data_IF_819546718513
#
_entry.id   IF_819546718513
#
_cell.length_a   1.000
_cell.length_b   1.000
_cell.length_c   1.000
_cell.angle_alpha   90.00
_cell.angle_beta   90.00
_cell.angle_gamma   90.00
#
_symmetry.space_group_name_H-M   'P 1'
#
loop_
_entity.id
_entity.type
_entity.pdbx_description
1 polymer ?
#
# COMPACT_ATOMS: atom_id res chain seq x y z
N UNK A 1 16.65 1.28 -12.48
CA UNK A 1 15.31 0.65 -12.29
C UNK A 1 14.32 1.63 -12.40
N UNK A 2 13.41 0.90 -13.34
CA UNK A 2 12.26 2.15 -13.43
C UNK A 2 11.16 1.67 -12.74
N UNK A 3 10.69 2.72 -11.70
CA UNK A 3 10.25 2.79 -10.83
C UNK A 3 8.76 4.03 -11.16
N UNK A 4 7.44 3.03 -10.95
CA UNK A 4 6.50 3.82 -10.77
C UNK A 4 6.07 4.52 -9.09
N UNK A 5 6.00 5.50 -8.78
CA UNK A 5 5.04 5.76 -7.56
C UNK A 5 3.63 6.21 -7.39
N UNK A 6 2.89 5.67 -6.68
CA UNK A 6 1.50 5.97 -6.74
C UNK A 6 0.89 5.90 -5.17
N UNK A 7 -0.32 6.16 -4.59
CA UNK A 7 -0.62 6.96 -3.51
C UNK A 7 -2.33 6.63 -3.79
N UNK A 8 -3.05 7.27 -2.40
CA UNK A 8 -4.32 7.18 -2.26
C UNK A 8 -4.63 8.63 -1.66
N UNK A 9 -3.96 8.98 -1.04
CA UNK A 9 -3.62 10.75 -0.66
C UNK A 9 -3.31 11.44 -1.68
N UNK A 10 -3.64 10.98 -2.98
CA UNK A 10 -3.33 12.28 -3.84
C UNK A 10 -1.93 13.02 -4.09
N UNK A 11 -1.93 13.68 -5.14
CA UNK A 11 -0.92 14.24 -5.72
C UNK A 11 -0.67 15.26 -4.64
N UNK A 12 -1.40 15.56 -3.78
CA UNK A 12 -1.23 16.64 -2.76
C UNK A 12 -0.67 15.83 -1.55
N UNK A 13 -0.26 14.63 -1.31
CA UNK A 13 0.00 14.30 0.08
C UNK A 13 1.77 14.72 0.05
N UNK A 14 1.79 15.21 1.14
CA UNK A 14 2.85 16.27 1.94
C UNK A 14 4.27 15.42 1.91
N UNK A 15 4.21 14.04 2.09
CA UNK A 15 5.22 13.18 2.07
C UNK A 15 5.85 12.52 0.30
N UNK A 16 5.16 12.95 -0.35
CA UNK A 16 5.11 12.79 -1.55
C UNK A 16 6.24 13.02 -2.34
N UNK A 17 6.91 14.39 -2.48
CA UNK A 17 8.49 14.91 -2.69
C UNK A 17 9.32 14.25 -1.83
N UNK A 18 9.45 13.85 -0.78
CA UNK A 18 10.37 12.84 -0.26
C UNK A 18 10.30 11.74 -0.30
N UNK A 19 9.39 11.26 -1.15
CA UNK A 19 9.25 9.91 -0.98
C UNK A 19 10.04 9.38 -2.72
N UNK A 20 9.54 10.37 -3.65
CA UNK A 20 10.48 10.78 -4.76
C UNK A 20 11.83 10.65 -5.06
N UNK A 21 12.16 11.31 -3.61
CA UNK A 21 13.46 11.74 -3.80
C UNK A 21 14.58 10.65 -3.28
N UNK A 22 14.05 9.81 -2.16
CA UNK A 22 14.33 8.76 -2.10
C UNK A 22 14.58 7.56 -3.28
N UNK A 23 13.28 7.48 -4.26
CA UNK A 23 13.13 6.52 -4.89
C UNK A 23 14.01 6.98 -5.88
N UNK A 24 14.30 8.17 -6.41
CA UNK A 24 15.49 8.51 -7.50
C UNK A 24 16.90 7.99 -7.38
N UNK A 25 17.58 7.48 -5.78
CA UNK A 25 18.82 6.92 -5.68
C UNK A 25 18.49 5.75 -6.42
N UNK A 26 17.62 4.83 -6.36
CA UNK A 26 17.14 3.68 -6.82
C UNK A 26 17.16 3.21 -8.61
N UNK A 27 16.22 4.71 -8.81
CA UNK A 27 16.50 4.46 -10.14
C UNK A 27 15.58 5.59 -11.04
N UNK A 28 14.86 5.07 -12.41
CA UNK A 28 14.30 6.54 -13.03
C UNK A 28 12.76 6.36 -12.53
N UNK A 29 12.63 7.39 -12.32
CA UNK A 29 10.76 7.81 -11.43
C UNK A 29 9.96 7.87 -12.45
N UNK A 30 8.50 7.48 -12.35
CA UNK A 30 7.28 8.25 -13.18
C UNK A 30 6.39 8.55 -11.90
N UNK A 31 5.86 9.14 -11.60
CA UNK A 31 4.95 9.17 -10.75
C UNK A 31 3.13 9.66 -11.14
N UNK A 32 2.49 8.82 -10.76
CA UNK A 32 1.23 8.85 -11.23
C UNK A 32 0.54 8.35 -10.01
N UNK A 33 -0.57 9.47 -9.70
CA UNK A 33 -1.48 9.23 -8.78
C UNK A 33 -2.85 9.97 -8.61
N UNK A 34 -3.51 9.12 -7.66
CA UNK A 34 -5.04 9.98 -7.83
C UNK A 34 -5.14 11.48 -7.78
N UNK A 35 -5.86 12.32 -8.24
CA UNK A 35 -6.69 13.64 -8.68
C UNK A 35 -6.71 13.97 -6.92
N UNK A 36 -7.37 12.90 -6.44
CA UNK A 36 -8.18 13.70 -5.50
C UNK A 36 -7.97 12.09 -4.39
N UNK A 37 -8.14 12.72 -2.97
CA UNK A 37 -7.80 11.57 -2.22
C UNK A 37 -9.00 10.59 -1.86
N UNK A 38 -8.41 8.83 -2.07
CA UNK A 38 -9.14 7.94 -2.74
C UNK A 38 -8.89 6.28 -0.89
N UNK A 39 -8.76 7.31 0.02
CA UNK A 39 -8.99 6.40 1.31
C UNK A 39 -10.27 5.45 1.54
N UNK A 40 -10.08 4.48 1.79
CA UNK A 40 -10.90 3.45 1.75
C UNK A 40 -11.54 2.87 0.59
N UNK A 41 -11.01 2.86 -0.25
CA UNK A 41 -11.94 2.67 -1.64
C UNK A 41 -11.41 1.12 -2.10
N UNK A 42 -10.69 0.66 -1.17
CA UNK A 42 -10.15 -1.11 -1.90
C UNK A 42 -9.30 -0.96 -3.08
N UNK A 43 -9.83 -2.23 -3.51
CA UNK A 43 -8.84 -2.27 -4.86
C UNK A 43 -10.21 -2.66 -6.09
N UNK A 44 -10.82 -0.89 -5.81
CA UNK A 44 -11.76 -0.54 -6.87
C UNK A 44 -10.85 -0.40 -8.27
N UNK A 45 -11.56 -0.34 -9.33
CA UNK A 45 -11.13 0.20 -10.84
C UNK A 45 -12.60 0.51 -11.17
N UNK A 46 -12.16 1.38 -12.11
CA UNK A 46 -13.55 2.43 -12.88
C UNK A 46 -13.75 1.56 -14.23
N UNK A 47 -14.89 1.12 -14.28
CA UNK A 47 -14.92 0.30 -15.71
C UNK A 47 -16.11 0.72 -16.84
N UNK A 48 -16.80 1.65 -16.31
CA UNK A 48 -18.15 2.66 -17.31
C UNK A 48 -17.84 4.04 -17.47
N UNK A 49 -16.97 4.85 -16.40
CA UNK A 49 -16.94 6.02 -16.59
C UNK A 49 -15.85 6.69 -16.98
N UNK A 50 -15.67 7.23 -18.11
CA UNK A 50 -14.36 8.27 -18.56
C UNK A 50 -13.56 8.69 -17.24
N UNK A 51 -12.36 8.48 -17.32
CA UNK A 51 -12.06 10.04 -16.29
C UNK A 51 -10.76 10.59 -16.89
N UNK A 52 -10.48 11.39 -16.03
CA UNK A 52 -9.32 11.90 -16.50
C UNK A 52 -8.28 11.72 -16.02
N UNK A 53 -6.76 11.91 -17.11
CA UNK A 53 -5.50 12.30 -16.57
C UNK A 53 -4.81 13.09 -17.32
N UNK A 54 -4.12 13.78 -16.36
CA UNK A 54 -3.60 14.96 -16.63
C UNK A 54 -2.10 14.67 -16.45
N UNK A 55 -0.77 15.60 -17.58
CA UNK A 55 0.31 15.58 -16.86
C UNK A 55 0.42 17.10 -16.00
N UNK A 56 1.29 17.09 -15.35
CA UNK A 56 1.66 17.87 -14.04
C UNK A 56 2.94 17.84 -13.81
N UNK A 57 3.47 19.43 -14.26
CA UNK A 57 5.09 19.92 -13.89
C UNK A 57 5.32 20.24 -12.23
N UNK A 58 4.59 19.23 -11.30
CA UNK A 58 4.80 19.60 -9.73
C UNK A 58 6.04 19.11 -9.19
N UNK A 59 6.81 18.23 -9.43
CA UNK A 59 7.97 17.85 -9.34
C UNK A 59 8.97 18.17 -10.58
N UNK A 60 9.70 18.85 -10.39
CA UNK A 60 10.52 18.90 -11.95
C UNK A 60 11.68 18.01 -11.84
N UNK A 61 11.87 17.34 -13.41
CA UNK A 61 12.37 16.52 -13.90
C UNK A 61 11.86 15.29 -13.56
N UNK A 62 10.64 14.96 -13.14
CA UNK A 62 9.91 13.66 -12.89
C UNK A 62 8.29 14.10 -13.65
N UNK A 63 8.54 12.78 -14.69
CA UNK A 63 7.09 12.61 -15.30
C UNK A 63 6.13 12.59 -14.34
N UNK A 64 5.20 13.00 -14.29
CA UNK A 64 4.30 12.96 -13.16
C UNK A 64 2.59 13.07 -13.99
N UNK A 65 1.41 12.52 -13.61
CA UNK A 65 0.14 12.46 -13.96
C UNK A 65 -0.68 12.51 -12.75
N UNK A 66 -1.95 12.86 -12.83
CA UNK A 66 -3.09 12.83 -12.22
C UNK A 66 -4.05 12.02 -12.48
N UNK A 67 -4.67 10.77 -11.69
CA UNK A 67 -5.70 10.27 -12.56
C UNK A 67 -6.97 10.65 -11.86
N UNK A 68 -8.01 10.86 -12.32
CA UNK A 68 -9.25 10.95 -11.65
C UNK A 68 -10.21 9.49 -11.19
N UNK A 69 -9.65 8.88 -10.67
CA UNK A 69 -9.77 7.29 -10.38
C UNK A 69 -8.99 7.12 -9.55
N UNK A 70 -9.23 5.67 -8.77
CA UNK A 70 -8.78 4.83 -7.67
C UNK A 70 -6.89 4.66 -7.81
N UNK A 71 -6.25 4.92 -7.11
CA UNK A 71 -5.20 3.93 -6.53
C UNK A 71 -4.87 2.77 -7.97
N UNK A 72 -5.15 1.95 -7.80
CA UNK A 72 -5.17 0.91 -8.29
C UNK A 72 -5.82 1.01 -10.25
N UNK A 73 -6.21 1.89 -10.56
CA UNK A 73 -6.16 2.65 -11.89
C UNK A 73 -5.12 3.53 -12.45
N UNK A 74 -4.51 4.32 -11.39
CA UNK A 74 -3.32 4.84 -11.58
C UNK A 74 -2.06 3.54 -11.88
N UNK A 75 -2.39 2.75 -11.71
CA UNK A 75 -1.38 1.50 -11.49
C UNK A 75 -1.45 0.69 -13.34
N UNK A 76 -2.88 0.85 -13.25
CA UNK A 76 -3.52 0.55 -14.87
C UNK A 76 -3.25 0.67 -15.72
N UNK A 77 -3.66 2.43 -15.63
CA UNK A 77 -3.00 3.67 -16.84
C UNK A 77 -1.17 3.08 -16.98
N UNK A 78 -0.62 3.51 -15.90
CA UNK A 78 0.79 3.56 -15.98
C UNK A 78 1.28 1.91 -16.98
N UNK A 79 0.86 1.28 -15.94
CA UNK A 79 1.47 -0.23 -17.74
C UNK A 79 0.68 -0.41 -18.34
N UNK A 80 -1.07 -0.15 -18.97
CA UNK A 80 -1.91 -0.39 -20.02
C UNK A 80 -2.20 0.69 -20.55
N UNK A 81 -1.96 1.78 -20.01
CA UNK A 81 -2.33 3.27 -20.89
C UNK A 81 -1.19 3.79 -21.87
N UNK A 82 -0.18 3.93 -20.80
CA UNK A 82 1.17 4.40 -21.49
C UNK A 82 2.00 3.07 -22.04
N UNK A 83 1.55 1.79 -22.08
CA UNK A 83 2.21 0.71 -22.19
C UNK A 83 3.92 0.78 -21.61
N UNK A 84 3.71 0.75 -20.52
CA UNK A 84 5.18 1.24 -19.91
C UNK A 84 5.14 0.13 -19.11
N UNK A 85 6.70 -0.24 -18.78
CA UNK A 85 7.21 -1.40 -18.11
C UNK A 85 8.16 -0.39 -16.58
N UNK A 86 7.78 -1.22 -15.49
CA UNK A 86 8.13 -0.77 -14.69
C UNK A 86 8.63 -2.22 -13.92
N UNK A 87 10.13 -1.78 -13.18
CA UNK A 87 10.41 -2.95 -12.16
C UNK A 87 10.46 -2.90 -11.14
N UNK A 88 9.38 -1.65 -10.41
CA UNK A 88 9.07 -1.84 -9.10
C UNK A 88 7.86 -0.67 -9.15
N UNK A 89 6.78 -0.93 -8.45
CA UNK A 89 5.80 -0.08 -8.11
C UNK A 89 5.84 0.24 -6.55
N UNK A 90 6.17 1.15 -5.96
CA UNK A 90 5.86 1.99 -4.67
C UNK A 90 4.78 2.99 -4.18
N UNK A 91 3.54 1.92 -3.56
CA UNK A 91 2.65 2.70 -3.17
C UNK A 91 2.48 3.58 -2.02
N UNK A 92 2.60 4.36 -1.55
CA UNK A 92 2.16 5.20 -0.21
C UNK A 92 3.47 6.58 -0.40
N UNK A 93 4.02 6.97 0.58
CA UNK A 93 3.59 6.56 2.32
C UNK A 93 2.47 6.83 2.64
N UNK A 94 1.87 5.78 3.15
CA UNK A 94 0.00 6.23 3.58
C UNK A 94 0.30 6.92 4.93
N UNK A 95 -0.60 7.75 4.94
CA UNK A 95 -1.40 8.09 6.44
C UNK A 95 -1.65 7.22 7.17
N UNK A 96 -1.35 6.09 7.89
CA UNK A 96 -2.25 5.47 8.38
C UNK A 96 -1.38 4.61 8.30
N UNK A 97 -1.70 3.11 9.28
CA UNK A 97 -1.05 2.12 8.82
C UNK A 97 -2.06 1.05 8.59
N UNK A 98 -1.35 0.02 7.29
CA UNK A 98 -2.55 -0.93 6.43
C UNK A 98 -1.99 -2.47 6.99
N UNK A 99 -2.34 -2.62 8.41
CA UNK A 99 -2.15 -3.57 8.94
C UNK A 99 -3.50 -4.10 9.40
N UNK A 100 -3.49 -5.83 9.82
CA UNK A 100 -4.41 -6.93 9.90
C UNK A 100 -5.03 -6.74 8.74
N UNK A 101 -6.79 -6.85 9.03
CA UNK A 101 -7.93 -7.01 7.87
C UNK A 101 -8.33 -5.50 6.69
N UNK A 102 -7.38 -4.85 7.91
CA UNK A 102 -7.90 -3.24 6.78
C UNK A 102 -6.68 -3.18 5.67
N UNK A 103 -6.23 -3.97 5.58
CA UNK A 103 -5.01 -4.31 4.75
C UNK A 103 -6.32 -4.30 3.01
N UNK A 104 -7.90 -4.92 3.40
CA UNK A 104 -9.00 -5.09 2.30
C UNK A 104 -9.15 -3.81 1.74
N UNK A 105 -9.78 -3.09 2.51
CA UNK A 105 -9.87 -1.66 2.48
C UNK A 105 -8.81 -0.40 1.73
N UNK A 106 -7.88 -0.92 2.04
CA UNK A 106 -6.30 -0.02 1.76
C UNK A 106 -6.23 0.21 0.27
N UNK A 107 -6.19 1.40 -0.37
CA UNK A 107 -5.83 2.11 -1.96
C UNK A 107 -4.59 2.12 -1.78
N UNK A 108 -3.64 1.93 -0.92
CA UNK A 108 -1.91 1.93 -1.07
C UNK A 108 -1.77 0.73 -0.93
N UNK A 109 -2.39 -0.54 -0.45
CA UNK A 109 -2.32 -2.05 -0.26
C UNK A 109 -2.81 -2.64 -1.95
N UNK A 110 -3.81 -2.23 -2.45
CA UNK A 110 -4.53 -2.47 -3.74
C UNK A 110 -3.64 -2.10 -4.87
N UNK A 111 -2.88 -0.90 -4.81
CA UNK A 111 -2.30 -0.48 -5.95
C UNK A 111 -1.25 -0.96 -5.84
N UNK A 112 -1.10 -2.03 -4.97
CA UNK A 112 0.80 -2.77 -4.96
C UNK A 112 -0.22 -4.31 -5.27
N UNK A 113 -1.23 -4.81 -4.95
CA UNK A 113 -2.07 -5.87 -5.70
C UNK A 113 -1.95 -5.86 -7.00
N UNK A 114 -2.72 -4.22 -8.00
CA UNK A 114 -2.63 -4.50 -8.94
C UNK A 114 -1.43 -4.42 -9.58
N UNK A 115 -0.25 -4.05 -9.31
CA UNK A 115 0.91 -3.71 -9.69
C UNK A 115 1.27 -5.13 -9.67
N UNK A 116 1.51 -6.24 -9.52
CA UNK A 116 1.88 -7.51 -9.19
C UNK A 116 0.84 -8.62 -10.10
N UNK A 117 -0.48 -8.47 -10.21
CA UNK A 117 -1.49 -8.78 -11.20
C UNK A 117 -1.32 -8.51 -12.44
N UNK A 118 -0.52 -7.12 -12.66
CA UNK A 118 0.11 -6.80 -13.87
C UNK A 118 1.42 -7.52 -14.08
N UNK A 119 2.49 -7.78 -13.27
CA UNK A 119 3.91 -8.45 -13.11
C UNK A 119 4.39 -7.85 -13.08
N UNK A 120 4.66 -6.70 -12.07
CA UNK A 120 5.38 -5.60 -11.76
C UNK A 120 5.39 -6.35 -10.23
N UNK A 121 7.23 -5.96 -9.48
CA UNK A 121 6.95 -5.99 -8.16
C UNK A 121 6.55 -4.61 -7.58
N UNK A 122 6.49 -4.84 -6.20
CA UNK A 122 5.82 -3.82 -5.64
C UNK A 122 5.81 -3.63 -4.06
N UNK A 123 6.11 -2.58 -3.47
CA UNK A 123 5.96 -2.04 -2.40
C UNK A 123 5.13 -1.29 -1.83
N UNK A 124 4.18 -1.55 -1.10
CA UNK A 124 3.22 -0.95 -0.40
C UNK A 124 4.04 -0.35 1.09
N UNK A 125 4.09 0.80 1.39
CA UNK A 125 4.70 1.32 2.36
C UNK A 125 3.30 2.89 3.36
N UNK A 126 3.64 2.08 4.53
CA UNK A 126 2.62 2.94 5.65
C UNK A 126 3.28 3.45 6.98
N UNK A 127 3.05 4.45 7.38
CA UNK A 127 2.74 5.12 8.41
C UNK A 127 1.68 5.18 9.12
N UNK A 128 2.21 5.70 10.85
CA UNK A 128 1.06 6.41 11.29
C UNK A 128 0.39 7.68 11.03
N UNK A 129 -0.29 8.45 11.97
CA UNK A 129 -0.75 9.61 11.61
C UNK A 129 -0.26 10.51 11.40
N UNK A 130 0.37 10.83 12.80
CA UNK A 130 0.92 11.66 13.49
C UNK A 130 2.10 12.52 12.07
N UNK A 131 2.93 11.52 12.07
CA UNK A 131 4.25 12.29 10.83
C UNK A 131 4.75 11.37 10.20
N UNK A 132 6.02 12.11 9.71
CA UNK A 132 6.38 11.24 8.51
C UNK A 132 7.56 10.40 8.75
N UNK A 133 8.37 11.81 9.58
CA UNK A 133 9.96 11.64 9.54
C UNK A 133 10.20 10.15 9.87
N UNK A 134 9.84 9.83 11.18
CA UNK A 134 10.46 8.39 11.38
C UNK A 134 10.21 7.50 10.45
N UNK A 135 9.13 7.16 9.24
CA UNK A 135 9.45 6.18 8.23
C UNK A 135 10.36 6.68 7.17
N UNK A 136 10.44 8.18 7.37
CA UNK A 136 11.29 8.96 5.75
C UNK A 136 12.99 8.09 6.21
N UNK A 137 12.84 8.66 7.48
CA UNK A 137 14.53 7.99 7.83
C UNK A 137 14.54 6.40 8.19
N UNK A 138 13.87 5.73 8.16
CA UNK A 138 14.12 4.46 8.02
C UNK A 138 13.46 3.49 6.81
N UNK A 139 13.52 4.78 5.22
CA UNK A 139 13.52 3.93 4.09
C UNK A 139 14.62 2.68 3.82
N UNK A 140 15.63 3.66 3.69
CA UNK A 140 16.92 3.00 3.28
C UNK A 140 17.30 1.88 4.09
N UNK A 141 16.84 1.35 5.38
CA UNK A 141 17.11 -0.07 5.98
C UNK A 141 16.49 -0.72 5.58
N UNK A 142 14.86 -0.40 5.53
CA UNK A 142 13.79 -0.78 4.76
C UNK A 142 14.49 -1.81 3.75
N UNK A 143 14.80 -1.03 2.60
CA UNK A 143 15.12 -1.07 1.61
C UNK A 143 16.64 -2.45 1.62
N UNK A 144 17.94 -1.89 2.74
CA UNK A 144 18.84 -2.80 2.59
C UNK A 144 18.29 -4.16 2.88
N UNK A 145 17.28 -4.53 3.44
CA UNK A 145 16.77 -5.50 4.28
C UNK A 145 16.44 -6.29 2.95
N UNK A 146 15.17 -5.75 2.33
CA UNK A 146 14.67 -5.90 1.20
C UNK A 146 15.95 -6.85 0.12
N UNK A 147 16.79 -6.17 -0.07
CA UNK A 147 18.00 -6.56 -0.92
C UNK A 147 18.69 -7.57 -0.37
N UNK A 148 19.42 -7.53 0.80
CA UNK A 148 19.62 -8.58 1.91
C UNK A 148 19.47 -9.83 2.17
N UNK A 149 18.32 -9.70 1.90
CA UNK A 149 17.54 -11.05 2.04
C UNK A 149 17.11 -11.94 0.33
N UNK A 150 17.59 -11.12 -0.74
CA UNK A 150 16.79 -11.36 -2.26
C UNK A 150 15.15 -11.57 -1.93
N UNK A 151 14.48 -10.45 -1.23
CA UNK A 151 13.15 -10.66 -0.86
C UNK A 151 12.41 -10.90 -2.01
N UNK A 152 12.52 -9.96 -2.87
CA UNK A 152 12.37 -9.69 -4.41
C UNK A 152 12.33 -10.85 -5.31
N UNK A 153 13.06 -12.19 -5.02
CA UNK A 153 13.59 -13.16 -5.43
C UNK A 153 12.17 -14.27 -5.26
N UNK A 154 11.93 -14.37 -3.97
CA UNK A 154 11.11 -14.88 -3.26
C UNK A 154 9.47 -14.77 -2.93
N UNK A 155 9.11 -13.24 -3.04
CA UNK A 155 7.75 -12.55 -3.19
C UNK A 155 7.71 -11.47 -4.01
N UNK A 156 6.65 -11.23 -4.63
CA UNK A 156 6.46 -10.01 -5.26
C UNK A 156 5.46 -8.85 -4.59
N UNK A 157 5.37 -8.87 -3.82
CA UNK A 157 4.82 -7.64 -3.15
C UNK A 157 5.65 -7.95 -1.09
N UNK A 158 5.43 -6.79 -1.09
CA UNK A 158 5.89 -6.47 0.24
C UNK A 158 4.94 -5.26 1.33
N UNK A 159 4.23 -5.69 2.21
CA UNK A 159 3.40 -4.14 2.62
C UNK A 159 4.42 -4.16 3.91
N UNK A 160 5.11 -2.71 4.51
CA UNK A 160 5.56 -2.80 5.02
C UNK A 160 4.80 -1.49 5.86
N UNK A 161 5.30 -1.28 7.10
CA UNK A 161 4.27 -0.50 7.84
C UNK A 161 5.66 -0.30 9.07
N UNK A 162 5.75 1.24 9.02
CA UNK A 162 6.94 1.81 10.08
C UNK A 162 6.31 2.51 10.67
N UNK A 163 6.83 2.23 12.55
CA UNK A 163 6.06 2.63 13.32
C UNK A 163 6.29 4.22 13.45
N UNK A 164 5.77 5.47 14.32
CA UNK A 164 5.74 6.12 14.53
C UNK A 164 7.10 6.32 16.03
N UNK A 165 7.73 6.98 15.99
CA UNK A 165 8.86 7.73 17.26
C UNK A 165 9.65 6.21 17.27
N UNK A 166 9.88 5.69 18.70
CA UNK A 166 11.29 4.92 18.21
C UNK A 166 10.94 3.88 17.76
N UNK A 167 11.81 3.23 17.02
CA UNK A 167 12.16 2.19 15.98
C UNK A 167 12.96 1.19 16.90
N UNK A 168 12.49 -0.20 16.94
CA UNK A 168 13.14 -1.07 18.36
C UNK A 168 13.67 -1.84 17.15
N UNK A 169 13.88 -1.97 15.96
CA UNK A 169 13.97 -2.84 14.47
C UNK A 169 13.15 -3.56 13.77
N UNK A 170 13.47 -4.42 12.51
CA UNK A 170 12.56 -5.14 11.86
C UNK A 170 12.11 -6.37 12.00
N UNK A 171 10.86 -6.60 11.80
CA UNK A 171 9.70 -7.98 11.49
C UNK A 171 9.06 -8.41 10.82
N UNK A 172 9.93 -9.41 10.45
CA UNK A 172 8.96 -9.89 9.45
C UNK A 172 7.76 -10.52 9.78
N UNK A 173 6.67 -10.37 8.91
CA UNK A 173 5.11 -10.29 10.08
C UNK A 173 4.37 -11.14 9.02
N UNK A 174 3.09 -11.63 9.57
CA UNK A 174 1.91 -11.85 8.76
C UNK A 174 0.87 -11.05 9.33
N UNK A 175 -0.47 -10.98 8.39
CA UNK A 175 -1.59 -10.28 8.61
C UNK A 175 -2.35 -10.73 9.69
N UNK A 176 -2.68 -9.55 10.47
CA UNK A 176 -3.49 -9.94 12.05
C UNK A 176 -5.14 -9.89 11.79
N UNK A 177 -5.58 -9.87 12.77
CA UNK A 177 -7.12 -9.61 12.85
C UNK A 177 -7.29 -7.97 12.81
N UNK A 178 -8.47 -7.69 13.14
CA UNK A 178 -9.21 -6.58 12.38
C UNK A 178 -8.64 -5.72 13.65
N UNK A 179 -8.05 -4.71 12.90
CA UNK A 179 -7.48 -3.28 13.88
C UNK A 179 -8.85 -2.02 13.83
N UNK A 180 -9.84 -2.21 13.16
CA UNK A 180 -10.64 -1.15 12.74
C UNK A 180 -12.07 -2.11 12.78
N UNK A 181 -13.27 -1.60 13.89
CA UNK A 181 -14.28 -2.21 13.28
C UNK A 181 -15.17 -0.49 12.73
N UNK A 182 -16.57 -0.80 12.48
CA UNK A 182 -17.83 0.21 12.53
C UNK A 182 -18.75 0.51 12.88
N UNK A 183 -19.01 1.68 13.88
CA UNK A 183 -20.17 1.75 14.08
C UNK A 183 -21.29 2.84 13.27
N UNK A 184 -22.33 2.33 13.21
CA UNK A 184 -22.99 3.40 12.32
C UNK A 184 -24.05 4.27 12.96
N UNK A 185 -24.32 5.18 13.59
CA UNK A 185 -24.89 6.16 14.55
C UNK A 185 -26.18 6.63 13.77
N UNK A 186 -27.06 6.52 13.51
CA UNK A 186 -27.84 7.46 13.31
C UNK A 186 -27.96 9.07 13.15
N UNK A 187 -28.05 9.86 12.54
CA UNK A 187 -27.58 11.29 12.62
C UNK A 187 -29.27 11.89 11.85
N UNK A 188 -30.15 11.21 11.65
CA UNK A 188 -31.30 11.60 11.13
C UNK A 188 -31.74 11.52 9.97
N UNK A 189 -33.47 11.69 9.39
CA UNK A 189 -33.49 11.90 7.86
C UNK A 189 -32.57 10.67 7.10
N UNK A 190 -32.78 9.10 7.82
CA UNK A 190 -32.48 7.97 7.10
C UNK A 190 -31.09 7.99 7.04
N UNK A 191 -30.10 9.22 7.35
CA UNK A 191 -28.66 9.25 7.66
C UNK A 191 -28.30 8.87 8.48
N UNK A 192 -26.68 7.72 8.45
CA UNK A 192 -25.80 7.42 9.23
C UNK A 192 -24.65 7.48 9.82
N UNK A 193 -23.49 7.62 10.22
CA UNK A 193 -22.82 8.13 10.07
C UNK A 193 -21.62 7.18 10.22
N UNK A 194 -20.25 6.89 9.52
CA UNK A 194 -19.68 5.34 9.77
C UNK A 194 -18.66 6.13 10.49
N UNK A 195 -18.37 5.66 12.15
CA UNK A 195 -17.85 6.45 12.77
C UNK A 195 -16.65 4.51 12.94
N UNK A 196 -15.47 4.39 13.08
CA UNK A 196 -14.36 3.74 12.62
C UNK A 196 -14.17 3.46 14.76
N UNK A 197 -13.75 2.70 15.08
CA UNK A 197 -14.18 1.70 16.41
C UNK A 197 -12.47 0.91 16.73
N UNK A 198 -11.48 1.57 17.22
CA UNK A 198 -10.56 0.39 17.11
C UNK A 198 -11.07 -0.81 18.30
N UNK A 199 -10.46 -1.95 17.50
CA UNK A 199 -11.51 -3.18 18.04
C UNK A 199 -9.86 -3.98 17.96
N UNK A 200 -8.83 -3.81 18.10
CA UNK A 200 -7.75 -4.37 18.04
C UNK A 200 -7.14 -4.93 19.86
N UNK A 201 -6.62 -5.92 19.63
CA UNK A 201 -6.04 -7.21 21.15
C UNK A 201 -4.60 -7.37 20.89
N UNK A 202 -4.15 -6.62 21.66
CA UNK A 202 -2.82 -6.92 21.75
C UNK A 202 -2.84 -8.69 22.47
N UNK A 203 -1.77 -9.32 21.16
CA UNK A 203 -1.74 -10.86 21.66
C UNK A 203 0.18 -10.65 21.91
N UNK A 204 0.42 -9.72 22.21
CA UNK A 204 2.35 -9.55 22.33
C UNK A 204 2.83 -11.04 21.74
N UNK A 205 2.59 -11.13 20.05
CA UNK A 205 2.83 -11.79 19.29
C UNK A 205 3.71 -11.00 17.94
N UNK A 206 4.62 -10.93 18.15
CA UNK A 206 5.22 -9.87 17.19
C UNK A 206 5.89 -10.27 15.68
N UNK A 207 5.33 -11.34 15.75
CA UNK A 207 5.09 -12.24 14.40
C UNK A 207 4.02 -11.67 13.86
N UNK A 208 2.73 -10.92 14.46
CA UNK A 208 1.68 -10.29 13.70
C UNK A 208 1.90 -8.64 13.36
N UNK A 209 1.48 -8.57 12.33
CA UNK A 209 1.87 -6.71 11.69
C UNK A 209 0.95 -5.84 12.87
N UNK A 210 -0.12 -6.28 13.44
CA UNK A 210 -0.47 -4.83 14.75
C UNK A 210 0.46 -4.98 15.71
N UNK A 211 0.91 -5.90 16.19
CA UNK A 211 1.59 -6.41 17.44
C UNK A 211 2.65 -5.49 17.24
N UNK A 212 3.29 -6.07 15.80
CA UNK A 212 5.02 -5.86 15.49
C UNK A 212 4.88 -4.06 15.50
N UNK A 213 4.03 -3.31 14.94
CA UNK A 213 3.87 -2.08 14.60
C UNK A 213 3.61 -1.33 15.74
N UNK A 214 2.58 -1.70 16.58
CA UNK A 214 2.30 -0.96 17.82
C UNK A 214 2.94 -1.06 19.12
N UNK A 215 4.00 -2.26 18.89
CA UNK A 215 5.54 -2.07 19.85
C UNK A 215 6.15 -1.54 19.34
N UNK A 216 6.51 -0.90 18.57
CA UNK A 216 7.44 0.25 17.38
C UNK A 216 8.50 -1.12 17.04
N UNK A 217 7.96 -1.95 16.49
CA UNK A 217 8.66 -2.49 15.38
C UNK A 217 8.28 -2.15 13.70
N UNK A 218 9.20 -1.77 12.80
CA UNK A 218 9.05 -2.07 11.36
C UNK A 218 8.43 -3.38 11.19
N UNK A 219 7.20 -3.39 10.25
CA UNK A 219 6.46 -4.76 10.12
C UNK A 219 6.70 -4.84 8.80
N UNK A 220 7.26 -5.60 8.00
CA UNK A 220 7.21 -6.18 6.84
C UNK A 220 6.60 -7.71 6.42
N UNK A 221 5.19 -7.52 5.81
CA UNK A 221 4.46 -8.61 5.39
C UNK A 221 4.69 -8.81 4.12
N UNK A 222 5.21 -10.59 4.09
CA UNK A 222 4.74 -10.84 2.30
C UNK A 222 3.30 -11.15 1.94
N UNK A 223 2.90 -10.44 1.06
CA UNK A 223 1.15 -10.59 0.74
C UNK A 223 1.59 -11.11 -0.72
N UNK A 224 0.17 -11.70 -1.09
CA UNK A 224 -0.44 -12.37 -2.22
C UNK A 224 -1.56 -11.56 -2.59
N UNK A 225 -2.03 -11.59 -3.96
CA UNK A 225 -2.80 -11.47 -4.44
C UNK A 225 -3.96 -12.56 -4.42
N UNK A 226 -3.45 -13.74 -4.44
CA UNK A 226 -4.01 -14.67 -4.46
C UNK A 226 -5.13 -15.12 -3.25
N UNK A 227 -6.50 -15.37 -3.10
CA UNK A 227 -7.27 -15.59 -2.24
C UNK A 227 -8.33 -16.71 -1.95
N UNK A 228 -7.50 -17.85 -2.96
CA UNK A 228 -8.21 -19.21 -2.79
C UNK A 228 -7.31 -19.81 -1.33
N UNK A 229 -8.00 -20.57 -0.69
CA UNK A 229 -7.82 -21.38 0.16
C UNK A 229 -7.04 -22.94 -0.32
N UNK A 230 -5.57 -22.39 -0.80
CA UNK A 230 -4.83 -23.15 -1.50
C UNK A 230 -4.61 -24.81 -0.56
N UNK A 231 -4.19 -24.76 0.57
CA UNK A 231 -5.03 -25.75 1.26
C UNK A 231 -5.93 -27.16 1.01
N UNK A 232 -6.51 -25.80 0.92
CA UNK A 232 -8.56 -26.82 1.50
C UNK A 232 -8.28 -26.99 -0.34
N UNK A 233 -8.22 -26.50 -1.06
CA UNK A 233 -8.24 -26.61 -2.52
C UNK A 233 -7.67 -27.65 -3.27
N UNK A 234 -6.17 -27.95 -2.79
CA UNK A 234 -5.44 -29.12 -3.09
C UNK A 234 -6.26 -30.49 -2.24
N UNK A 235 -7.14 -30.18 -0.93
CA UNK A 235 -7.72 -31.85 -0.67
C UNK A 235 -8.92 -31.56 -1.50
N UNK A 236 -9.90 -30.65 -1.71
CA UNK A 236 -11.42 -30.63 -2.64
C UNK A 236 -11.11 -31.44 -3.88
N UNK A 237 -9.62 -30.61 -4.45
CA UNK A 237 -8.98 -30.95 -6.20
C UNK A 237 -9.37 -32.88 -5.92
N UNK A 238 -9.07 -33.40 -5.26
CA UNK A 238 -8.85 -35.09 -5.30
C UNK A 238 -10.11 -35.54 -5.34
N UNK A 239 -11.30 -34.66 -5.03
CA UNK A 239 -12.57 -35.24 -5.16
C UNK A 239 -13.47 -34.74 -6.21
N UNK A 240 -12.54 -33.74 -7.39
CA UNK A 240 -12.72 -33.92 -8.92
C UNK A 240 -13.15 -34.77 -10.02
N UNK A 241 -13.66 -35.41 -10.94
CA UNK A 241 -13.73 -36.74 -11.43
C UNK A 241 -12.53 -36.47 -12.31
#
# INVERSE_FOLDING_TARGET
>A
MRILITNDDSISAPVLPFLIQWAKKLGEVTVIVPKFEQSGKSHSIELHKPFEVLACDRFPGVRTYTVDSSPADCVRYAILGLREKFDLVISGINRGYNIGTDILYSGTASAAFEAVCLGCKALALSTGFEEFDTALAHLDEVWEMLQKHDLFAKNDIYNVNIPEGEVKGVRFTRQGGPFYSDEFPSIGDNLVRPTGICVYKDSHDYSVDTDAVLHGYISISPLIPQRTNMPLFHELSKLNP
#
